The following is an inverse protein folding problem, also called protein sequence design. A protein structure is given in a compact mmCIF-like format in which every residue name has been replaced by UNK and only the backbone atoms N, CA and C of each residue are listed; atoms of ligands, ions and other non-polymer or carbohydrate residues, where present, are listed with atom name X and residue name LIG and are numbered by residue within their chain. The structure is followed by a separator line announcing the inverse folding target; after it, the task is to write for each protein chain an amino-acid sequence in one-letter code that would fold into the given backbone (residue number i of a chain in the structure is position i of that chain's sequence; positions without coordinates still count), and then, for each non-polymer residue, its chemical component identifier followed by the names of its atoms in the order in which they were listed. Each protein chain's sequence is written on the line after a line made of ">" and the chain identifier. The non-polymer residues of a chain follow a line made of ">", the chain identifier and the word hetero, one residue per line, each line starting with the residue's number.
data_IF_256932148139
#
_entry.id   IF_256932148139
#
_cell.length_a   1.000
_cell.length_b   1.000
_cell.length_c   1.000
_cell.angle_alpha   90.00
_cell.angle_beta   90.00
_cell.angle_gamma   90.00
#
_symmetry.space_group_name_H-M   'P 1'
#
loop_
_entity.id
_entity.type
_entity.pdbx_description
1 polymer ?
#
# COMPACT_ATOMS: atom_id res chain seq x y z
N UNK A 1 37.79 -17.12 26.20
CA UNK A 1 37.53 -16.74 24.65
C UNK A 1 36.28 -17.66 24.39
N UNK A 2 35.66 -16.88 24.57
CA UNK A 2 34.04 -17.53 23.57
C UNK A 2 33.03 -16.50 23.88
N UNK A 3 33.63 -15.48 22.72
CA UNK A 3 32.40 -14.36 22.54
C UNK A 3 31.56 -15.10 22.21
N UNK A 4 30.41 -15.20 22.36
CA UNK A 4 28.89 -15.22 21.74
C UNK A 4 27.81 -14.30 21.40
N UNK A 5 28.64 -13.35 20.48
CA UNK A 5 28.19 -12.55 20.17
C UNK A 5 26.69 -12.81 19.69
N UNK A 6 25.52 -12.84 20.77
CA UNK A 6 24.17 -12.94 19.61
C UNK A 6 24.44 -11.74 19.06
N UNK A 7 23.95 -11.89 18.04
CA UNK A 7 23.65 -11.09 16.95
C UNK A 7 22.01 -10.51 17.24
N UNK A 8 21.75 -9.53 18.11
CA UNK A 8 20.47 -8.81 18.31
C UNK A 8 20.04 -8.45 17.32
N UNK A 9 19.16 -9.47 16.51
CA UNK A 9 18.54 -8.82 14.96
C UNK A 9 17.76 -7.71 15.45
N UNK A 10 18.32 -6.86 14.83
CA UNK A 10 17.12 -5.66 15.25
C UNK A 10 15.94 -5.80 14.65
N UNK A 11 15.01 -5.72 15.27
CA UNK A 11 13.64 -5.53 14.64
C UNK A 11 13.52 -4.16 13.51
N UNK A 12 12.92 -4.14 12.66
CA UNK A 12 12.70 -3.88 11.77
C UNK A 12 12.05 -2.76 12.09
N UNK A 13 10.88 -3.32 12.65
CA UNK A 13 9.54 -2.61 13.45
C UNK A 13 9.66 -2.46 14.73
N UNK A 14 9.15 -1.19 15.28
CA UNK A 14 9.28 -0.79 16.72
C UNK A 14 8.69 -1.58 17.40
N UNK A 15 7.94 -2.11 18.76
CA UNK A 15 7.28 -2.12 19.71
C UNK A 15 6.27 -1.00 19.84
N UNK A 16 6.32 -0.22 19.92
CA UNK A 16 5.51 0.77 20.01
C UNK A 16 4.38 0.77 18.45
N UNK A 17 4.93 0.84 17.31
CA UNK A 17 4.17 0.65 16.28
C UNK A 17 3.27 -0.74 16.03
N UNK A 18 4.20 -1.74 16.74
CA UNK A 18 3.37 -3.46 17.03
C UNK A 18 1.71 -2.54 17.81
N UNK A 19 2.19 -2.01 18.75
CA UNK A 19 0.99 -2.01 19.89
C UNK A 19 -0.18 -1.29 18.88
N UNK A 20 0.38 0.00 18.43
CA UNK A 20 -0.94 0.25 17.56
C UNK A 20 -1.38 -0.41 16.39
N UNK A 21 -0.29 -1.16 15.53
CA UNK A 21 -1.35 -1.91 14.53
C UNK A 21 -1.73 -3.16 15.35
N UNK A 22 -1.56 -3.79 16.36
CA UNK A 22 -2.71 -4.41 17.36
C UNK A 22 -4.02 -4.00 16.96
N UNK A 23 -4.04 -2.64 17.94
CA UNK A 23 -5.64 -1.90 18.54
C UNK A 23 -6.08 -1.86 16.83
N UNK A 24 -5.57 -1.38 15.69
CA UNK A 24 -5.83 -0.82 14.52
C UNK A 24 -6.40 -2.29 13.95
N UNK A 25 -6.12 -3.43 13.96
CA UNK A 25 -6.49 -5.10 13.30
C UNK A 25 -7.68 -5.20 14.30
N UNK A 26 -7.51 -4.78 15.73
CA UNK A 26 -8.29 -5.64 16.36
C UNK A 26 -9.35 -7.12 16.15
N UNK A 27 -8.55 -8.06 16.53
CA UNK A 27 -8.70 -9.57 16.31
C UNK A 27 -8.21 -10.24 17.52
N UNK A 28 -9.42 -11.09 17.59
CA UNK A 28 -8.65 -12.41 18.51
C UNK A 28 -7.90 -13.33 18.44
N UNK A 29 -6.17 -13.70 18.84
CA UNK A 29 -5.49 -13.94 18.28
C UNK A 29 -4.55 -15.34 19.33
N UNK A 30 -5.02 -16.40 18.66
CA UNK A 30 -4.50 -16.91 19.67
C UNK A 30 -3.31 -17.63 18.76
N UNK A 31 -2.57 -19.02 19.55
CA UNK A 31 -1.59 -20.01 18.83
C UNK A 31 -2.12 -20.79 17.50
N UNK A 32 -3.39 -20.98 17.54
CA UNK A 32 -3.88 -21.48 16.71
C UNK A 32 -3.67 -20.73 15.25
N UNK A 33 -4.32 -19.05 15.57
CA UNK A 33 -4.25 -18.38 14.49
C UNK A 33 -2.92 -17.75 13.94
N UNK A 34 -1.80 -17.78 15.17
CA UNK A 34 -0.72 -17.48 14.54
C UNK A 34 0.39 -18.33 14.16
N UNK A 35 0.05 -19.58 13.93
CA UNK A 35 0.48 -20.87 13.46
C UNK A 35 -0.19 -20.94 12.01
N UNK A 36 -1.34 -20.76 12.07
CA UNK A 36 -2.10 -20.68 10.64
C UNK A 36 -1.29 -19.44 9.67
N UNK A 37 -1.30 -18.51 10.11
CA UNK A 37 -0.94 -17.31 9.85
C UNK A 37 0.66 -17.78 9.44
N UNK A 38 1.15 -17.94 10.13
CA UNK A 38 2.91 -18.05 9.69
C UNK A 38 2.84 -19.21 8.85
N UNK A 39 1.62 -20.41 8.76
CA UNK A 39 2.47 -21.19 7.64
C UNK A 39 1.71 -20.92 6.62
N UNK A 40 0.76 -20.07 6.20
CA UNK A 40 -0.04 -19.51 5.19
C UNK A 40 0.75 -18.95 4.17
N UNK A 41 1.62 -17.59 5.33
CA UNK A 41 2.00 -17.09 5.03
C UNK A 41 3.53 -17.29 4.09
N UNK A 42 4.11 -18.58 4.82
CA UNK A 42 5.29 -18.87 4.23
C UNK A 42 4.88 -19.64 2.96
N UNK A 43 4.38 -20.51 2.68
CA UNK A 43 3.63 -21.42 2.10
C UNK A 43 2.91 -21.30 0.53
N UNK A 44 2.14 -19.51 0.87
CA UNK A 44 1.50 -19.26 -0.39
C UNK A 44 0.03 -20.22 -0.19
N UNK A 45 -0.55 -19.78 -1.03
CA UNK A 45 -2.01 -20.33 -1.61
C UNK A 45 -1.76 -21.82 -1.01
N UNK A 46 -2.86 -22.47 0.02
CA UNK A 46 -2.91 -23.51 0.31
C UNK A 46 -4.34 -24.38 1.12
N UNK A 47 -4.38 -25.20 0.76
CA UNK A 47 -5.70 -25.74 1.44
C UNK A 47 -5.55 -26.14 2.52
N UNK A 48 -6.98 -25.63 3.71
CA UNK A 48 -7.31 -26.17 5.15
C UNK A 48 -6.44 -27.53 5.54
N UNK A 49 -6.73 -28.80 4.49
CA UNK A 49 -6.51 -30.11 4.74
C UNK A 49 -4.65 -29.96 4.91
N UNK A 50 -3.68 -29.34 3.77
CA UNK A 50 -2.33 -29.49 4.50
C UNK A 50 -1.91 -28.39 5.65
N UNK A 51 -2.54 -27.52 5.93
CA UNK A 51 -2.40 -27.03 7.27
C UNK A 51 -2.67 -27.95 8.25
N UNK A 52 -3.86 -28.66 8.40
CA UNK A 52 -4.01 -29.12 9.28
C UNK A 52 -3.06 -30.82 9.43
N UNK A 53 -2.11 -30.92 8.42
CA UNK A 53 -1.62 -31.80 8.11
C UNK A 53 -0.03 -31.40 8.77
N UNK A 54 0.32 -30.67 8.30
CA UNK A 54 1.45 -29.83 9.02
C UNK A 54 1.75 -28.75 9.38
N UNK A 55 0.63 -29.18 10.38
CA UNK A 55 0.18 -27.98 12.09
C UNK A 55 0.02 -28.95 12.86
N UNK A 56 0.24 -29.07 14.20
CA UNK A 56 -0.20 -29.75 15.35
C UNK A 56 -1.61 -29.88 15.71
N UNK A 57 -2.46 -29.17 14.39
CA UNK A 57 -3.85 -28.94 15.12
C UNK A 57 -4.52 -29.73 14.14
N UNK A 58 -5.92 -30.60 15.06
CA UNK A 58 -6.88 -31.40 14.09
C UNK A 58 -7.64 -30.50 13.26
N UNK A 59 -8.13 -30.99 12.14
CA UNK A 59 -8.46 -30.73 10.84
C UNK A 59 -9.95 -29.77 11.26
N UNK A 60 -11.00 -30.23 12.47
CA UNK A 60 -11.77 -29.20 12.87
C UNK A 60 -11.43 -28.33 13.67
N UNK A 61 -10.55 -27.76 14.18
CA UNK A 61 -10.22 -26.93 14.73
C UNK A 61 -9.43 -26.11 13.82
N UNK A 62 -8.67 -26.36 12.73
CA UNK A 62 -8.38 -25.55 11.64
C UNK A 62 -9.74 -25.02 10.91
N UNK A 63 -10.26 -25.57 10.23
CA UNK A 63 -11.53 -25.54 9.82
C UNK A 63 -12.50 -24.16 10.84
N UNK A 64 -12.65 -24.17 11.57
CA UNK A 64 -13.33 -23.32 12.69
C UNK A 64 -12.64 -22.14 12.55
N UNK A 65 -11.63 -22.36 13.19
CA UNK A 65 -10.41 -21.11 13.13
C UNK A 65 -10.28 -20.44 11.81
N UNK A 66 -10.03 -20.93 10.25
CA UNK A 66 -9.97 -20.44 9.20
C UNK A 66 -11.25 -19.67 9.17
N UNK A 67 -12.83 -20.38 9.33
CA UNK A 67 -13.77 -19.42 8.96
C UNK A 67 -13.95 -17.98 9.93
N UNK A 68 -13.04 -17.91 11.18
CA UNK A 68 -13.27 -17.50 11.74
C UNK A 68 -12.16 -15.90 11.14
N UNK A 69 -11.08 -16.76 10.68
CA UNK A 69 -10.12 -15.61 10.26
C UNK A 69 -10.47 -15.26 8.82
N UNK A 70 -11.59 -15.54 7.82
CA UNK A 70 -11.95 -15.34 6.70
C UNK A 70 -13.19 -14.76 7.32
N UNK A 71 -13.99 -14.44 8.16
CA UNK A 71 -15.16 -13.34 8.59
C UNK A 71 -14.19 -12.25 9.14
N UNK A 72 -12.80 -12.19 9.88
CA UNK A 72 -12.32 -10.94 10.16
C UNK A 72 -11.22 -10.58 9.25
N UNK A 73 -11.19 -10.89 7.72
CA UNK A 73 -10.61 -10.79 6.39
C UNK A 73 -9.03 -10.97 7.24
N UNK A 74 -8.59 -11.87 7.19
CA UNK A 74 -7.20 -12.11 7.73
C UNK A 74 -7.11 -12.90 6.86
N UNK A 75 -7.95 -14.20 6.12
CA UNK A 75 -7.95 -14.79 5.01
C UNK A 75 -8.63 -14.93 4.03
N UNK A 76 -8.40 -14.74 2.54
CA UNK A 76 -9.52 -15.55 1.13
C UNK A 76 -9.44 -16.56 0.90
N UNK A 77 -10.72 -16.77 0.69
CA UNK A 77 -10.73 -17.82 -0.23
C UNK A 77 -10.70 -17.63 -1.73
N UNK A 78 -9.93 -18.21 -2.62
CA UNK A 78 -10.03 -18.50 -3.70
C UNK A 78 -10.38 -19.89 -4.39
N UNK A 79 -10.65 -19.69 -5.59
CA UNK A 79 -11.24 -20.83 -6.14
C UNK A 79 -10.09 -21.60 -7.21
N UNK A 80 -9.58 -22.85 -6.97
CA UNK A 80 -8.99 -23.16 -7.77
C UNK A 80 -9.38 -23.36 -9.64
N UNK A 81 -9.16 -22.39 -9.98
CA UNK A 81 -9.00 -22.65 -11.38
C UNK A 81 -8.29 -23.74 -12.08
N UNK A 82 -8.98 -25.06 -12.32
CA UNK A 82 -9.21 -25.95 -13.32
C UNK A 82 -8.76 -27.89 -12.83
N UNK A 83 -8.53 -27.63 -11.30
CA UNK A 83 -7.94 -29.05 -10.94
C UNK A 83 -8.17 -29.54 -9.59
N UNK A 84 -8.76 -29.22 -8.89
CA UNK A 84 -9.20 -29.34 -7.58
C UNK A 84 -10.61 -29.15 -7.15
N UNK A 85 -11.19 -30.63 -7.81
CA UNK A 85 -13.14 -30.46 -7.66
C UNK A 85 -13.36 -29.55 -6.54
N UNK A 86 -13.58 -28.72 -6.93
CA UNK A 86 -14.04 -27.27 -5.48
C UNK A 86 -14.02 -27.31 -4.20
N UNK A 87 -12.56 -27.22 -4.20
CA UNK A 87 -11.65 -27.24 -2.92
C UNK A 87 -11.04 -25.92 -3.05
N UNK A 88 -11.68 -25.26 -2.34
CA UNK A 88 -11.43 -23.80 -1.66
C UNK A 88 -9.84 -23.44 -1.28
N UNK A 89 -8.74 -22.70 -1.74
CA UNK A 89 -7.28 -22.71 -1.46
C UNK A 89 -7.25 -21.20 -0.44
N UNK A 90 -6.68 -21.00 0.28
CA UNK A 90 -6.76 -19.54 1.37
C UNK A 90 -5.63 -19.04 0.52
N UNK A 91 -5.40 -17.61 0.88
CA UNK A 91 -4.32 -16.75 1.15
C UNK A 91 -4.40 -16.05 2.00
N UNK A 92 -3.07 -15.38 2.69
CA UNK A 92 -3.69 -14.40 3.45
C UNK A 92 -3.48 -12.75 3.08
N UNK A 93 -4.31 -12.15 3.00
CA UNK A 93 -4.47 -10.44 3.33
C UNK A 93 -3.92 -9.68 3.62
N UNK A 94 -4.16 -8.52 2.95
CA UNK A 94 -2.79 -7.64 3.83
C UNK A 94 -3.22 -7.27 5.20
N UNK A 95 -4.45 -7.38 5.89
CA UNK A 95 -5.33 -7.68 7.15
C UNK A 95 -4.09 -8.31 7.81
N UNK A 96 -4.34 -9.29 7.63
CA UNK A 96 -3.75 -10.55 7.34
C UNK A 96 -2.33 -10.89 7.83
N UNK A 97 -1.43 -9.76 6.88
CA UNK A 97 -0.01 -9.88 7.01
C UNK A 97 0.28 -8.52 8.40
N UNK A 98 -0.68 -7.80 8.10
CA UNK A 98 -0.34 -6.76 8.97
C UNK A 98 -0.61 -7.30 10.74
N UNK A 99 -1.44 -8.21 10.71
CA UNK A 99 -1.55 -8.95 12.06
C UNK A 99 -0.53 -9.81 12.28
N UNK A 100 -0.04 -10.81 11.63
CA UNK A 100 1.17 -11.11 11.76
C UNK A 100 2.44 -10.14 12.14
N UNK A 101 2.66 -9.27 11.59
CA UNK A 101 3.43 -8.29 11.84
C UNK A 101 3.47 -8.05 13.56
N UNK A 102 1.91 -7.25 13.61
CA UNK A 102 1.99 -6.47 14.99
C UNK A 102 1.86 -7.56 16.15
N UNK A 103 1.98 -9.15 15.93
CA UNK A 103 1.78 -9.97 17.03
C UNK A 103 3.57 -10.93 16.65
N UNK A 104 4.31 -10.72 16.01
CA UNK A 104 5.56 -11.15 15.23
C UNK A 104 4.88 -13.07 15.37
N UNK A 105 4.36 -13.17 14.37
CA UNK A 105 3.94 -14.73 13.93
C UNK A 105 5.25 -15.08 13.07
N UNK A 106 5.78 -14.03 12.39
CA UNK A 106 7.25 -14.38 11.77
C UNK A 106 7.94 -13.20 11.86
N UNK A 107 9.29 -13.54 11.22
CA UNK A 107 10.47 -12.70 11.07
C UNK A 107 9.83 -10.98 10.18
N UNK A 108 10.32 -10.19 10.47
CA UNK A 108 9.92 -8.70 9.74
C UNK A 108 10.14 -8.90 8.38
N UNK A 109 11.42 -9.20 8.36
CA UNK A 109 11.98 -9.24 6.74
C UNK A 109 10.82 -10.43 5.58
N UNK A 110 10.32 -11.21 6.42
CA UNK A 110 9.61 -12.44 5.77
C UNK A 110 8.59 -11.72 5.40
N UNK A 111 7.74 -11.07 6.59
CA UNK A 111 6.00 -10.03 6.12
C UNK A 111 6.21 -9.06 5.58
N UNK A 112 7.28 -7.99 5.95
CA UNK A 112 7.53 -6.98 4.73
C UNK A 112 7.59 -7.30 3.70
N UNK A 113 8.45 -8.28 3.06
CA UNK A 113 8.84 -8.78 1.56
C UNK A 113 7.06 -8.97 1.15
N UNK A 114 6.71 -10.18 1.80
CA UNK A 114 5.61 -10.57 1.31
C UNK A 114 4.23 -9.44 1.30
N UNK A 115 4.21 -8.51 1.97
CA UNK A 115 3.61 -7.14 1.87
C UNK A 115 3.99 -6.02 0.77
N UNK A 116 4.93 -6.06 0.59
CA UNK A 116 6.14 -5.44 -0.77
C UNK A 116 5.14 -5.92 -1.96
N UNK A 117 5.35 -7.63 -2.11
CA UNK A 117 4.53 -7.85 -3.03
C UNK A 117 3.46 -7.45 -3.51
N UNK A 118 2.78 -7.56 -2.46
CA UNK A 118 1.06 -7.85 -2.47
C UNK A 118 0.66 -6.27 -2.98
N UNK A 119 1.44 -5.34 -2.20
CA UNK A 119 1.10 -3.84 -3.02
C UNK A 119 2.05 -3.39 -3.93
N UNK A 120 2.78 -4.30 -4.70
CA UNK A 120 3.08 -4.15 -6.01
C UNK A 120 4.52 -2.85 -5.84
N UNK A 121 4.83 -2.90 -4.92
CA UNK A 121 5.86 -2.01 -3.99
C UNK A 121 7.21 -2.55 -3.85
N UNK A 122 7.78 -3.58 -5.34
CA UNK A 122 9.40 -4.51 -4.75
C UNK A 122 10.22 -3.06 -4.84
N UNK A 123 10.19 -2.18 -5.83
CA UNK A 123 11.33 -1.13 -5.80
C UNK A 123 11.39 -0.22 -4.88
N UNK A 124 10.57 -0.13 -3.51
CA UNK A 124 10.63 0.37 -2.38
C UNK A 124 11.59 -0.43 -1.45
N UNK A 125 12.14 0.80 -0.60
CA UNK A 125 13.18 0.26 0.32
C UNK A 125 12.17 0.43 1.94
N UNK A 126 12.22 -0.55 2.75
CA UNK A 126 11.93 -0.91 3.61
C UNK A 126 11.52 -0.10 4.67
N UNK A 127 12.25 1.03 4.64
CA UNK A 127 12.46 2.06 5.74
C UNK A 127 10.79 2.66 5.20
N UNK A 128 10.62 3.40 3.53
CA UNK A 128 9.43 3.53 3.40
C UNK A 128 8.25 2.89 3.67
N UNK A 129 8.50 1.60 3.53
CA UNK A 129 7.35 0.36 3.98
C UNK A 129 6.92 0.63 5.36
N UNK A 130 8.11 0.94 6.22
CA UNK A 130 7.73 0.99 7.53
C UNK A 130 7.29 2.36 8.09
N UNK A 131 7.82 3.22 7.39
CA UNK A 131 6.86 4.51 7.41
C UNK A 131 5.64 4.89 6.91
N UNK A 132 5.30 4.02 6.14
CA UNK A 132 3.50 4.10 5.52
C UNK A 132 2.75 3.16 6.40
N UNK A 133 3.73 1.88 6.69
CA UNK A 133 2.93 1.52 8.23
C UNK A 133 2.76 2.06 9.54
N UNK A 134 3.42 2.74 9.74
CA UNK A 134 3.03 3.93 11.07
C UNK A 134 2.09 5.10 10.78
N UNK A 135 1.89 5.35 9.79
CA UNK A 135 1.15 6.38 9.47
C UNK A 135 -0.48 5.46 9.77
N UNK A 136 -0.51 4.29 9.42
CA UNK A 136 -1.80 3.11 9.28
C UNK A 136 -2.87 3.59 10.18
N UNK A 137 -2.52 3.56 11.81
CA UNK A 137 -3.11 3.63 12.54
C UNK A 137 -4.15 5.11 12.77
N UNK A 138 -3.28 6.10 12.13
CA UNK A 138 -4.02 7.14 12.22
C UNK A 138 -5.00 7.96 10.90
N UNK A 139 -4.38 6.56 9.78
CA UNK A 139 -5.41 7.26 8.95
C UNK A 139 -6.98 6.10 8.26
N UNK A 140 -6.07 4.93 9.29
CA UNK A 140 -7.65 3.48 8.53
C UNK A 140 -8.26 3.51 9.70
N UNK A 141 -9.64 3.80 9.50
CA UNK A 141 -10.18 3.20 11.28
C UNK A 141 -10.81 1.84 10.84
N UNK A 142 -11.14 0.75 12.34
CA UNK A 142 -10.95 -1.05 12.40
C UNK A 142 -12.65 -0.80 11.60
N UNK A 143 -13.61 -0.15 11.12
CA UNK A 143 -14.68 -0.44 10.13
C UNK A 143 -13.85 -0.69 8.55
N UNK A 144 -13.18 0.05 7.98
CA UNK A 144 -12.51 0.44 6.94
C UNK A 144 -11.21 -0.36 6.66
N UNK A 145 -10.69 -1.24 7.23
CA UNK A 145 -9.58 -1.85 7.16
C UNK A 145 -9.51 -2.81 5.56
N UNK A 146 -11.05 -2.98 4.74
CA UNK A 146 -11.15 -2.71 3.18
C UNK A 146 -9.85 -2.56 2.33
N UNK A 147 -9.45 -0.57 3.00
CA UNK A 147 -8.84 0.01 2.81
C UNK A 147 -7.26 -0.21 1.99
N UNK A 148 -6.73 -1.33 2.98
CA UNK A 148 -5.87 -1.65 3.40
C UNK A 148 -5.02 -2.29 2.11
N UNK A 149 -6.10 -3.65 1.05
CA UNK A 149 -5.96 -4.15 0.71
C UNK A 149 -5.59 -3.95 -1.10
N UNK A 150 -6.11 -1.94 -1.07
CA UNK A 150 -6.09 -1.37 -2.53
C UNK A 150 -5.16 -0.43 -1.82
N UNK A 151 -3.76 -1.12 -2.31
CA UNK A 151 -2.67 0.06 -2.31
C UNK A 151 -2.73 1.89 -3.00
N UNK A 152 -3.86 2.00 -3.93
CA UNK A 152 -3.96 3.42 -4.42
C UNK A 152 -5.09 4.01 -3.26
N UNK A 153 -5.97 3.35 -3.15
CA UNK A 153 -6.60 3.91 -1.90
C UNK A 153 -6.21 4.10 -0.68
N UNK A 154 -5.50 3.56 -0.46
CA UNK A 154 -4.87 3.57 0.86
C UNK A 154 -3.65 4.55 0.91
N UNK A 155 -2.42 4.91 -0.52
CA UNK A 155 -1.96 5.91 -0.77
C UNK A 155 -2.68 7.73 -0.75
N UNK A 156 -3.72 7.30 -1.30
CA UNK A 156 -4.41 9.00 -1.28
C UNK A 156 -5.61 9.30 -0.19
N UNK A 157 -5.82 8.21 0.83
CA UNK A 157 -6.39 7.98 1.78
C UNK A 157 -5.04 8.88 2.60
N UNK A 158 -4.05 8.26 2.70
CA UNK A 158 -2.82 8.76 3.60
C UNK A 158 -2.09 10.44 3.36
N UNK A 159 -2.51 10.43 2.06
CA UNK A 159 -2.07 11.85 1.31
C UNK A 159 -3.28 13.06 1.83
N UNK A 160 -4.28 12.11 1.47
CA UNK A 160 -5.43 13.19 2.04
C UNK A 160 -5.75 13.04 3.64
N UNK A 161 -5.59 12.97 4.04
CA UNK A 161 -5.69 12.66 5.92
C UNK A 161 -4.13 13.73 6.37
N UNK A 162 -3.22 13.44 5.64
CA UNK A 162 -1.76 14.10 6.40
C UNK A 162 -1.85 15.59 5.71
N UNK A 163 -2.78 15.83 4.43
CA UNK A 163 -2.60 17.49 3.97
C UNK A 163 -4.24 17.58 4.93
N UNK A 164 -5.13 16.98 5.07
CA UNK A 164 -5.96 18.30 6.16
C UNK A 164 -6.21 17.70 7.05
N UNK A 165 -5.33 17.08 8.30
CA UNK A 165 -5.18 17.03 9.58
C UNK A 165 -4.01 17.26 9.95
N UNK A 166 -2.80 18.07 9.53
CA UNK A 166 -1.74 18.34 9.89
C UNK A 166 -1.48 18.66 10.96
N UNK A 167 -1.97 19.18 11.94
CA UNK A 167 -1.93 19.50 13.47
C UNK A 167 -1.81 18.07 14.25
N UNK A 168 -2.81 17.69 14.09
CA UNK A 168 -3.24 15.94 15.10
C UNK A 168 -2.09 15.46 14.70
N UNK A 169 -1.83 14.72 13.58
CA UNK A 169 -0.81 13.87 13.25
C UNK A 169 0.72 14.31 13.45
N UNK A 170 1.01 15.61 13.24
CA UNK A 170 1.87 16.21 13.76
C UNK A 170 2.74 15.96 15.89
N UNK A 171 1.69 15.81 16.00
CA UNK A 171 1.59 15.62 17.84
C UNK A 171 1.84 14.24 17.91
N UNK A 172 1.79 12.92 16.91
CA UNK A 172 1.62 11.43 17.35
C UNK A 172 2.94 10.96 16.58
N UNK A 173 3.71 11.51 15.43
CA UNK A 173 4.27 11.32 14.02
C UNK A 173 4.73 12.51 13.90
N UNK A 174 6.98 12.31 13.80
CA UNK A 174 7.30 13.18 13.89
C UNK A 174 7.09 13.84 12.40
N UNK A 175 7.60 14.56 12.14
CA UNK A 175 7.59 15.50 10.92
C UNK A 175 8.22 14.68 9.52
N UNK A 176 9.09 14.01 9.96
CA UNK A 176 9.88 13.49 8.81
C UNK A 176 9.36 12.37 8.25
N UNK A 177 8.73 11.25 9.24
CA UNK A 177 8.04 10.07 8.86
C UNK A 177 6.84 10.53 7.68
N UNK A 178 6.01 11.88 8.13
CA UNK A 178 4.69 12.32 7.73
C UNK A 178 5.53 13.27 6.00
N UNK A 179 6.75 13.59 6.18
CA UNK A 179 7.19 14.17 4.62
C UNK A 179 7.44 12.89 4.08
N UNK A 180 7.94 11.96 4.60
CA UNK A 180 8.44 10.69 4.06
C UNK A 180 6.64 9.97 3.32
N UNK A 181 6.33 9.92 4.09
CA UNK A 181 4.84 8.79 3.02
C UNK A 181 4.39 10.03 2.10
N UNK A 182 4.29 11.28 2.31
CA UNK A 182 3.68 12.18 1.44
C UNK A 182 4.59 12.24 0.26
N UNK A 183 5.69 12.06 0.38
CA UNK A 183 6.90 12.38 -0.88
C UNK A 183 6.52 10.62 -1.33
N UNK A 184 6.32 9.63 -0.51
CA UNK A 184 6.11 8.10 -0.98
C UNK A 184 4.89 7.93 -1.82
N UNK A 185 3.88 8.85 -1.25
CA UNK A 185 2.37 8.22 -2.05
C UNK A 185 2.39 9.80 -3.11
N UNK A 186 3.29 10.29 -2.97
CA UNK A 186 2.84 11.37 -4.53
C UNK A 186 3.60 10.66 -5.31
N UNK A 187 5.20 10.18 -5.63
CA UNK A 187 5.75 9.47 -5.86
C UNK A 187 5.00 8.42 -6.63
N UNK A 188 4.23 7.31 -5.91
CA UNK A 188 3.57 6.13 -5.97
C UNK A 188 1.97 6.54 -7.28
N UNK A 189 1.39 7.54 -6.62
CA UNK A 189 0.34 7.86 -7.60
C UNK A 189 0.89 8.83 -9.07
N UNK A 190 2.16 9.32 -9.15
CA UNK A 190 2.39 9.97 -10.46
C UNK A 190 2.68 8.59 -11.13
N UNK A 191 3.51 7.55 -10.54
CA UNK A 191 4.56 6.52 -11.37
C UNK A 191 3.10 5.56 -11.61
N UNK A 192 2.31 5.26 -10.83
CA UNK A 192 1.12 4.15 -11.30
C UNK A 192 0.27 4.27 -11.65
N UNK A 193 -0.43 5.93 -11.32
CA UNK A 193 -2.04 6.22 -11.31
C UNK A 193 -1.98 6.82 -12.57
N UNK A 194 -0.86 7.78 -12.70
CA UNK A 194 -0.98 8.66 -13.85
C UNK A 194 -0.21 7.54 -15.27
N UNK A 195 0.78 7.54 -14.69
CA UNK A 195 1.69 6.42 -15.93
C UNK A 195 1.07 5.03 -16.10
N UNK A 196 -0.44 4.94 -15.73
CA UNK A 196 -1.08 3.52 -15.85
C UNK A 196 -2.30 3.68 -16.96
N UNK A 197 -1.99 4.68 -17.32
CA UNK A 197 -3.34 5.52 -18.78
C UNK A 197 -2.72 4.99 -19.99
N UNK A 198 -2.64 4.04 -20.17
CA UNK A 198 -2.19 3.44 -21.02
C UNK A 198 -0.84 3.60 -22.09
N UNK A 199 -0.07 3.00 -23.05
CA UNK A 199 1.25 3.13 -23.07
C UNK A 199 1.36 4.37 -23.94
N UNK A 200 0.07 5.07 -24.94
CA UNK A 200 0.22 5.46 -26.20
C UNK A 200 -0.21 6.92 -25.80
N UNK A 201 -0.67 7.12 -24.19
CA UNK A 201 -0.22 8.71 -24.08
C UNK A 201 0.80 9.21 -22.19
N UNK A 202 1.37 8.73 -22.25
CA UNK A 202 2.20 9.80 -21.43
C UNK A 202 2.19 10.86 -21.52
N UNK A 203 2.38 12.16 -20.79
CA UNK A 203 2.30 12.99 -20.51
C UNK A 203 4.10 13.62 -20.77
N UNK A 204 5.01 14.18 -21.27
CA UNK A 204 6.05 14.55 -21.68
C UNK A 204 6.50 15.54 -20.74
N UNK A 205 5.79 16.27 -19.69
CA UNK A 205 6.04 17.10 -18.57
C UNK A 205 4.75 16.97 -17.74
N UNK A 206 4.93 16.39 -16.11
CA UNK A 206 4.08 16.71 -15.13
C UNK A 206 4.53 17.67 -14.26
N UNK A 207 3.45 18.42 -14.17
CA UNK A 207 4.01 19.45 -12.97
C UNK A 207 2.47 19.80 -12.25
N UNK A 208 3.03 19.42 -11.28
CA UNK A 208 1.52 19.57 -9.98
C UNK A 208 2.23 20.11 -8.16
N UNK A 209 1.80 20.71 -7.63
CA UNK A 209 1.08 21.32 -6.43
C UNK A 209 0.23 20.25 -5.39
N UNK A 210 -0.28 20.54 -4.16
CA UNK A 210 -1.23 20.22 -3.53
C UNK A 210 -2.35 20.21 -4.19
N UNK A 211 -2.93 21.16 -5.12
CA UNK A 211 -4.51 21.35 -5.42
C UNK A 211 -4.63 20.97 -7.18
N UNK A 212 -3.07 20.87 -7.28
CA UNK A 212 -3.65 20.66 -9.27
C UNK A 212 -2.03 19.31 -9.67
N UNK A 213 -2.56 18.88 -10.53
CA UNK A 213 -1.34 18.46 -11.47
C UNK A 213 -1.94 18.46 -12.54
N UNK A 214 -0.58 19.10 -13.37
CA UNK A 214 -0.65 19.55 -14.68
C UNK A 214 -0.11 18.02 -15.71
N UNK A 215 -0.38 17.65 -16.80
CA UNK A 215 0.01 16.98 -17.66
C UNK A 215 0.05 17.44 -19.28
N UNK A 216 1.50 17.92 -19.65
CA UNK A 216 1.85 18.59 -21.27
C UNK A 216 2.10 17.09 -21.65
N UNK A 217 1.46 17.33 -23.18
CA UNK A 217 1.40 16.38 -24.19
C UNK A 217 2.50 17.18 -25.60
N UNK A 218 3.28 16.79 -25.66
CA UNK A 218 4.57 17.75 -26.76
C UNK A 218 3.47 17.37 -28.32
N UNK A 219 3.28 16.18 -28.23
CA UNK A 219 2.94 15.24 -29.51
C UNK A 219 1.54 16.45 -30.01
N UNK A 220 0.89 16.36 -29.29
CA UNK A 220 -0.74 16.94 -29.76
C UNK A 220 -0.28 18.43 -28.61
N UNK A 221 0.56 19.26 -28.46
CA UNK A 221 0.44 20.46 -27.68
C UNK A 221 -0.24 21.06 -26.57
N UNK A 222 -1.24 19.57 -26.39
CA UNK A 222 -2.37 19.22 -25.11
C UNK A 222 -1.81 19.62 -23.59
N UNK A 223 -2.47 20.28 -23.17
CA UNK A 223 -2.58 20.07 -21.50
C UNK A 223 -3.54 20.14 -20.90
N UNK A 224 -3.64 19.07 -20.21
CA UNK A 224 -4.30 18.46 -19.35
C UNK A 224 -4.07 18.81 -17.49
N UNK A 225 -5.49 19.34 -17.39
CA UNK A 225 -4.88 20.33 -15.70
C UNK A 225 -6.19 19.42 -15.30
N UNK A 226 -5.64 18.14 -13.97
CA UNK A 226 -6.20 17.23 -13.67
C UNK A 226 -6.50 18.72 -12.04
N UNK A 227 -7.41 19.10 -11.73
CA UNK A 227 -7.57 19.63 -9.98
C UNK A 227 -8.28 18.91 -9.42
N UNK A 228 -7.46 18.23 -8.57
CA UNK A 228 -8.53 17.46 -7.45
C UNK A 228 -7.97 18.17 -6.57
N UNK A 229 -9.33 19.14 -6.33
CA UNK A 229 -9.83 19.07 -4.89
C UNK A 229 -10.49 18.05 -4.48
N UNK A 230 -9.59 17.28 -3.42
CA UNK A 230 -9.92 16.13 -2.19
C UNK A 230 -10.90 16.20 -1.21
N UNK A 231 -11.97 17.52 -1.35
CA UNK A 231 -12.71 17.94 -1.00
C UNK A 231 -14.01 17.90 -1.96
N UNK A 232 -14.87 17.07 -1.77
CA UNK A 232 -16.41 17.14 -2.18
C UNK A 232 -16.69 17.73 -3.88
N UNK A 233 -17.19 16.86 -4.66
CA UNK A 233 -17.91 16.33 -5.65
C UNK A 233 -17.92 16.81 -6.65
N UNK A 234 -16.60 17.57 -7.16
CA UNK A 234 -16.38 17.56 -8.87
C UNK A 234 -15.03 17.76 -9.10
N UNK A 235 -14.46 16.59 -9.67
CA UNK A 235 -13.28 16.51 -10.35
C UNK A 235 -13.27 17.25 -11.42
N UNK A 236 -12.62 17.80 -11.96
CA UNK A 236 -12.63 18.81 -13.27
C UNK A 236 -11.42 18.72 -14.16
N UNK A 237 -11.74 17.46 -15.10
CA UNK A 237 -10.42 17.59 -16.44
C UNK A 237 -11.01 18.80 -16.79
N UNK A 238 -10.28 19.78 -16.87
CA UNK A 238 -9.65 20.51 -18.14
C UNK A 238 -8.78 19.98 -19.04
N UNK A 239 -9.34 20.33 -20.58
CA UNK A 239 -8.87 20.56 -22.07
C UNK A 239 -8.36 20.75 -22.23
N UNK A 240 -6.98 21.60 -22.61
CA UNK A 240 -6.92 22.68 -23.38
C UNK A 240 -5.75 22.14 -24.87
N UNK A 241 -7.13 22.65 -25.73
CA UNK A 241 -5.79 22.38 -27.02
C UNK A 241 -5.29 23.87 -27.62
N UNK A 242 -4.28 24.04 -27.61
CA UNK A 242 -3.39 25.44 -28.13
C UNK A 242 -3.23 25.39 -29.63
N UNK A 243 -4.16 25.50 -30.10
CA UNK A 243 -4.15 25.70 -31.39
C UNK A 243 -3.25 27.07 -31.55
N UNK A 244 -2.49 27.81 -32.89
CA UNK A 244 -1.12 28.42 -32.66
C UNK A 244 -1.78 30.02 -32.85
N UNK A 245 -3.30 29.64 -33.08
CA UNK A 245 -3.68 31.51 -33.81
C UNK A 245 -4.02 31.94 -32.20
N UNK A 246 -4.24 31.70 -31.02
CA UNK A 246 -4.23 32.59 -30.24
C UNK A 246 -2.77 31.60 -28.76
N UNK A 247 -2.31 32.07 -28.95
CA UNK A 247 -1.21 31.48 -28.14
C UNK A 247 -1.19 31.55 -26.79
N UNK A 248 -1.00 29.96 -25.84
CA UNK A 248 -0.89 30.03 -24.02
C UNK A 248 0.25 29.99 -24.09
N UNK A 249 0.88 31.23 -23.67
CA UNK A 249 2.32 31.90 -23.15
C UNK A 249 3.32 30.71 -22.72
N UNK A 250 2.18 29.93 -22.04
CA UNK A 250 2.66 29.57 -20.97
C UNK A 250 3.30 27.49 -21.94
N UNK A 251 2.94 26.96 -22.78
CA UNK A 251 3.07 25.88 -23.52
C UNK A 251 4.37 26.50 -24.89
N UNK A 252 4.96 27.82 -24.65
CA UNK A 252 5.43 28.51 -25.09
C UNK A 252 6.85 28.42 -24.83
N UNK A 253 7.07 28.64 -23.08
CA UNK A 253 7.99 28.62 -22.81
C UNK A 253 8.37 27.27 -22.06
N UNK A 254 7.27 25.83 -21.81
CA UNK A 254 6.99 25.05 -21.40
C UNK A 254 8.07 24.16 -22.27
N UNK A 255 7.66 24.45 -24.28
CA UNK A 255 8.16 24.08 -25.39
C UNK A 255 9.56 24.42 -25.19
N UNK A 256 10.46 25.62 -24.68
CA UNK A 256 11.60 26.01 -25.00
C UNK A 256 12.28 25.34 -23.68
N UNK A 257 11.70 25.01 -22.96
CA UNK A 257 12.84 24.52 -22.06
C UNK A 257 13.20 22.97 -21.66
N UNK A 258 11.96 22.47 -21.97
CA UNK A 258 12.35 20.90 -22.70
C UNK A 258 13.17 20.57 -23.57
N UNK A 259 13.66 21.70 -24.52
CA UNK A 259 14.55 21.42 -25.21
C UNK A 259 15.47 21.93 -24.75
N UNK A 260 16.16 22.37 -24.02
CA UNK A 260 17.47 22.74 -23.46
C UNK A 260 17.34 21.36 -22.31
N UNK A 261 16.39 21.01 -21.91
CA UNK A 261 16.73 19.40 -20.99
C UNK A 261 17.28 18.47 -22.14
N UNK A 262 17.09 18.36 -23.08
CA UNK A 262 17.55 17.18 -24.46
C UNK A 262 18.70 17.80 -24.48
N UNK A 263 19.49 18.57 -24.38
CA UNK A 263 20.94 18.54 -24.87
C UNK A 263 21.63 18.22 -23.33
#
# INVERSE_FOLDING_TARGET
>A
MKSNDTINSLSIIPEELRLELRRLVNVEYDNVVNDMLAYIITRGLVTLYRVSRETPYSISSIYKKARYMVKNNLLTPRESNGRLNGKHMYEVTVKGLITCLAYKCLDDDVVLSKLKVRWNLKNYDMHRLVSILTVLPYIASNDNLRVLENIDTLMITALSTLINNPTMISKLIDERTITNVKNTSIYYLINNVINGISNNRKPDIILGNNSFLVGYYKNNRSLYVYICRLCEKNCVLAYITCNNDHGCPLTTELSKDVLNIVR
#
